data_IF_762685444122
#
_entry.id   IF_762685444122
#
_cell.length_a   1.000
_cell.length_b   1.000
_cell.length_c   1.000
_cell.angle_alpha   90.00
_cell.angle_beta   90.00
_cell.angle_gamma   90.00
#
_symmetry.space_group_name_H-M   'P 1'
#
loop_
_entity.id
_entity.type
_entity.pdbx_description
1 polymer ?
#
# COMPACT_ATOMS: atom_id res chain seq x y z
N UNK A 1 -7.53 -1.88 -40.66
CA UNK A 1 -6.30 -1.33 -40.04
C UNK A 1 -6.42 0.05 -38.85
N UNK A 2 -7.26 0.84 -39.37
CA UNK A 2 -7.14 1.99 -38.10
C UNK A 2 -8.16 1.84 -36.85
N UNK A 3 -8.84 1.11 -37.18
CA UNK A 3 -10.32 1.06 -36.49
C UNK A 3 -10.08 -0.13 -35.29
N UNK A 4 -9.02 -0.89 -35.60
CA UNK A 4 -8.74 -2.36 -35.04
C UNK A 4 -7.70 -1.94 -33.60
N UNK A 5 -6.25 -1.01 -34.28
CA UNK A 5 -5.74 -0.19 -33.42
C UNK A 5 -6.60 1.21 -32.24
N UNK A 6 -7.58 1.58 -32.60
CA UNK A 6 -8.13 2.35 -31.68
C UNK A 6 -8.86 1.48 -30.73
N UNK A 7 -9.49 0.24 -30.85
CA UNK A 7 -10.16 -0.48 -30.24
C UNK A 7 -9.46 -1.36 -28.90
N UNK A 8 -8.02 -1.35 -29.56
CA UNK A 8 -7.00 -2.10 -28.70
C UNK A 8 -6.24 -0.78 -27.51
N UNK A 9 -6.08 0.49 -28.27
CA UNK A 9 -5.83 1.36 -27.26
C UNK A 9 -6.84 1.37 -26.58
N UNK A 10 -8.44 1.61 -26.24
CA UNK A 10 -9.21 1.74 -25.41
C UNK A 10 -9.28 0.44 -24.17
N UNK A 11 -8.51 -0.41 -24.82
CA UNK A 11 -8.37 -2.24 -23.88
C UNK A 11 -7.34 -1.62 -22.93
N UNK A 12 -6.42 -0.47 -23.16
CA UNK A 12 -4.81 -0.56 -22.49
C UNK A 12 -5.11 0.84 -20.88
N UNK A 13 -6.31 1.11 -20.92
CA UNK A 13 -7.04 2.26 -19.59
C UNK A 13 -6.31 1.18 -18.11
N UNK A 14 -5.26 1.92 -17.62
CA UNK A 14 -4.51 1.22 -16.50
C UNK A 14 -5.61 1.79 -15.18
N UNK A 15 -6.43 0.53 -14.54
CA UNK A 15 -7.48 1.14 -13.14
C UNK A 15 -5.97 2.14 -12.32
N UNK A 16 -7.31 3.03 -11.42
CA UNK A 16 -6.77 3.61 -10.84
C UNK A 16 -6.94 3.01 -9.87
N UNK A 17 -5.91 2.32 -8.36
CA UNK A 17 -6.09 1.60 -7.29
C UNK A 17 -5.72 2.34 -6.05
N UNK A 18 -6.43 2.81 -4.91
CA UNK A 18 -6.41 2.95 -4.07
C UNK A 18 -5.99 1.93 -2.48
N UNK A 19 -4.83 1.50 -2.24
CA UNK A 19 -4.57 0.48 -0.98
C UNK A 19 -4.43 1.24 -0.14
N UNK A 20 -5.51 0.93 1.00
CA UNK A 20 -5.86 1.29 2.34
C UNK A 20 -5.25 0.22 3.18
N UNK A 21 -4.08 0.75 3.63
CA UNK A 21 -2.85 -0.19 4.37
C UNK A 21 -3.35 0.31 6.23
N UNK A 22 -4.56 -0.24 6.68
CA UNK A 22 -3.87 0.33 8.35
C UNK A 22 -2.94 -0.70 8.93
N UNK A 23 -2.01 -1.13 8.25
CA UNK A 23 -1.23 -2.19 8.66
C UNK A 23 -0.16 -1.73 9.89
N UNK A 24 -0.49 -2.33 11.20
CA UNK A 24 1.11 -1.55 11.98
C UNK A 24 2.13 -2.66 11.80
N UNK A 25 1.98 -3.60 11.00
CA UNK A 25 3.20 -4.65 11.37
C UNK A 25 4.14 -4.69 9.76
N UNK A 26 5.54 -4.65 9.91
CA UNK A 26 6.50 -4.62 9.00
C UNK A 26 5.87 -5.58 7.89
N UNK A 27 5.24 -7.29 8.18
CA UNK A 27 4.60 -8.35 7.08
C UNK A 27 3.70 -7.91 6.09
N UNK A 28 2.48 -6.85 6.94
CA UNK A 28 1.33 -6.48 6.18
C UNK A 28 1.93 -5.33 4.76
N UNK A 29 2.88 -4.37 5.76
CA UNK A 29 3.42 -3.20 4.65
C UNK A 29 4.42 -3.94 3.61
N UNK A 30 5.43 -5.19 3.95
CA UNK A 30 5.70 -5.74 2.87
C UNK A 30 5.30 -6.53 1.73
N UNK A 31 3.59 -7.04 2.21
CA UNK A 31 2.85 -7.31 0.95
C UNK A 31 2.07 -6.59 0.09
N UNK A 32 1.79 -5.64 0.74
CA UNK A 32 1.23 -4.61 0.35
C UNK A 32 2.12 -3.51 -1.11
N UNK A 33 3.35 -3.53 -0.37
CA UNK A 33 4.49 -3.42 -1.53
C UNK A 33 4.50 -3.83 -2.79
N UNK A 34 4.76 -5.34 -2.67
CA UNK A 34 4.74 -6.16 -3.61
C UNK A 34 3.51 -6.38 -4.38
N UNK A 35 2.50 -6.31 -3.77
CA UNK A 35 1.29 -6.22 -4.46
C UNK A 35 1.38 -4.93 -5.48
N UNK A 36 1.52 -3.63 -4.82
CA UNK A 36 1.72 -2.58 -5.52
C UNK A 36 2.24 -2.78 -6.46
N UNK A 37 4.03 -3.16 -6.52
CA UNK A 37 4.74 -2.64 -7.65
C UNK A 37 4.02 -4.32 -8.90
N UNK A 38 3.61 -5.23 -8.85
CA UNK A 38 2.97 -6.17 -9.82
C UNK A 38 1.74 -5.35 -10.56
N UNK A 39 0.82 -4.76 -9.27
CA UNK A 39 -0.26 -4.08 -10.10
C UNK A 39 0.31 -2.69 -11.04
N UNK A 40 1.42 -2.05 -10.83
CA UNK A 40 2.30 -1.11 -11.73
C UNK A 40 2.73 -1.46 -12.38
N UNK A 41 3.42 -2.61 -12.54
CA UNK A 41 3.46 -3.69 -13.90
C UNK A 41 2.90 -3.60 -14.65
N UNK A 42 1.40 -4.13 -14.35
CA UNK A 42 0.78 -4.19 -15.41
C UNK A 42 0.02 -3.18 -15.94
N UNK A 43 0.51 -1.82 -15.36
CA UNK A 43 -0.23 -0.71 -15.86
C UNK A 43 -1.22 -0.03 -15.23
N UNK A 44 -1.28 -0.45 -14.02
CA UNK A 44 -1.87 0.30 -13.58
C UNK A 44 -1.53 1.53 -12.37
N UNK A 45 -2.04 2.84 -11.90
CA UNK A 45 -1.60 3.80 -11.31
C UNK A 45 -2.04 3.35 -9.86
N UNK A 46 -1.47 3.37 -9.10
CA UNK A 46 -1.46 2.63 -7.61
C UNK A 46 -0.83 4.33 -6.91
N UNK A 47 -2.14 3.91 -5.64
CA UNK A 47 -1.50 5.39 -4.35
C UNK A 47 -1.92 4.32 -3.31
N UNK A 48 -0.64 4.64 -2.38
CA UNK A 48 -0.96 3.31 -0.90
C UNK A 48 -1.32 4.60 -0.12
N UNK A 49 -2.38 4.10 1.00
CA UNK A 49 -2.53 4.90 2.34
C UNK A 49 -2.14 4.12 3.37
N UNK A 50 -1.39 4.74 4.02
CA UNK A 50 -0.52 3.64 5.22
C UNK A 50 -0.22 4.61 6.18
N UNK A 51 -0.93 4.05 7.65
CA UNK A 51 -1.13 4.49 8.72
C UNK A 51 0.07 3.37 9.67
N UNK A 52 1.19 4.17 10.11
CA UNK A 52 1.99 3.01 10.59
C UNK A 52 3.36 4.47 11.56
N UNK A 53 3.26 3.99 12.87
CA UNK A 53 4.38 4.53 14.08
C UNK A 53 5.64 3.85 12.44
N UNK A 54 6.71 5.36 12.60
CA UNK A 54 8.19 5.09 12.00
C UNK A 54 8.88 4.49 12.73
N UNK A 55 8.98 4.09 13.90
CA UNK A 55 9.78 3.18 15.16
C UNK A 55 9.67 1.62 14.87
N UNK A 56 8.36 1.57 13.97
CA UNK A 56 8.35 -0.20 13.85
C UNK A 56 8.80 -1.07 12.11
N UNK A 57 9.14 0.52 11.68
CA UNK A 57 9.36 -0.15 10.23
C UNK A 57 11.31 -0.39 10.09
N UNK A 58 11.28 -2.06 10.02
CA UNK A 58 13.10 -1.67 9.08
C UNK A 58 13.16 -0.69 8.06
N UNK A 59 13.57 0.36 7.82
CA UNK A 59 14.04 1.09 6.83
C UNK A 59 15.30 0.75 5.90
N UNK A 60 15.93 -0.43 6.41
CA UNK A 60 16.96 -1.34 5.94
C UNK A 60 16.60 -1.91 4.14
N UNK A 61 15.20 -2.56 4.67
CA UNK A 61 14.89 -3.32 3.60
C UNK A 61 13.49 -3.00 3.12
N UNK A 62 12.27 -2.18 3.41
CA UNK A 62 11.31 -1.76 2.81
C UNK A 62 11.18 -0.49 2.20
N UNK A 63 11.38 -0.54 1.20
CA UNK A 63 12.05 0.57 0.56
C UNK A 63 10.46 0.82 -0.39
N UNK A 64 9.60 2.15 -0.59
CA UNK A 64 8.44 2.18 -1.31
C UNK A 64 8.89 1.68 -2.60
N UNK A 65 7.72 0.80 -3.56
CA UNK A 65 7.56 0.41 -4.62
C UNK A 65 7.86 2.20 -5.89
N UNK A 66 9.01 1.43 -6.97
CA UNK A 66 9.28 2.74 -7.97
C UNK A 66 8.02 3.81 -8.23
N UNK A 67 7.33 4.71 -7.85
CA UNK A 67 6.66 5.53 -8.48
C UNK A 67 5.51 5.19 -8.18
N UNK A 68 5.05 4.43 -6.46
CA UNK A 68 4.02 5.07 -5.91
C UNK A 68 3.86 5.53 -5.20
N UNK A 69 2.47 6.53 -5.15
CA UNK A 69 2.23 7.51 -4.27
C UNK A 69 1.85 7.02 -2.68
N UNK A 70 2.51 7.27 -2.07
CA UNK A 70 2.28 7.00 -1.01
C UNK A 70 1.52 8.34 0.07
N UNK A 71 0.48 8.19 0.44
CA UNK A 71 -0.50 9.13 1.35
C UNK A 71 -0.25 8.22 2.63
N UNK A 72 0.91 8.93 3.64
CA UNK A 72 1.13 8.47 4.93
C UNK A 72 0.68 9.44 6.12
N UNK A 73 -0.21 9.19 6.77
CA UNK A 73 -1.14 9.42 8.14
C UNK A 73 -0.30 9.28 9.21
N UNK A 74 0.57 10.03 9.70
CA UNK A 74 1.01 10.05 10.97
C UNK A 74 -0.11 9.80 12.39
N UNK A 75 -0.14 8.61 12.91
CA UNK A 75 -0.76 8.44 14.47
C UNK A 75 0.06 8.53 15.20
N UNK A 76 -0.49 9.63 16.24
CA UNK A 76 0.18 9.61 17.61
C UNK A 76 -0.82 8.46 18.63
N UNK A 77 -0.15 7.81 18.88
CA UNK A 77 -0.65 7.14 19.80
C UNK A 77 -0.80 7.86 21.00
N UNK A 78 -1.41 7.80 22.00
CA UNK A 78 -1.58 8.23 23.14
C UNK A 78 -1.45 7.06 23.52
N UNK A 79 -0.74 6.87 24.81
CA UNK A 79 -0.18 5.70 25.56
C UNK A 79 -1.20 4.54 26.14
N UNK A 80 -2.37 4.60 25.91
CA UNK A 80 -3.41 3.98 26.12
C UNK A 80 -3.50 2.74 25.45
N UNK A 81 -3.52 3.00 24.14
CA UNK A 81 -3.80 2.59 22.66
C UNK A 81 -2.96 0.97 23.18
N UNK A 82 -1.63 1.23 23.18
CA UNK A 82 -0.59 0.37 23.26
C UNK A 82 -0.94 -0.82 24.00
N UNK A 83 -1.43 -0.42 25.48
CA UNK A 83 -1.81 -1.53 26.77
C UNK A 83 -2.54 -2.28 26.51
N UNK A 84 -3.64 -1.87 25.39
CA UNK A 84 -5.10 -2.55 25.17
C UNK A 84 -5.16 -3.03 24.21
N UNK A 85 -4.42 -2.80 23.01
CA UNK A 85 -4.21 -3.42 22.17
C UNK A 85 -3.44 -5.03 22.24
N UNK A 86 -2.71 -5.09 23.25
CA UNK A 86 -2.10 -6.34 23.32
C UNK A 86 -3.06 -7.70 24.46
N UNK A 87 -4.01 -7.07 24.70
CA UNK A 87 -5.06 -7.38 25.52
C UNK A 87 -6.33 -7.83 25.21
N UNK A 88 -6.48 -8.33 23.66
CA UNK A 88 -7.48 -8.67 23.01
C UNK A 88 -7.27 -10.35 22.84
N UNK A 89 -7.47 -10.83 24.27
CA UNK A 89 -7.85 -12.18 24.39
C UNK A 89 -7.52 -13.58 23.52
N UNK A 90 -6.50 -14.20 23.74
CA UNK A 90 -6.06 -15.47 23.42
C UNK A 90 -7.47 -15.97 24.63
N UNK A 91 -8.71 -16.39 23.95
CA UNK A 91 -9.77 -17.25 24.69
C UNK A 91 -9.38 -18.65 24.13
#
# INVERSE_FOLDING_TARGET
MLSVIFYLLTAAEGLRILQIVPGFTNSHVLFNYRLADTLRALGHDVSLWTQMEMEMMDSSNNRLPSGVHEHRIDIKFNNKLKTEGLKACLY
#
